data_IF_462899233576
#
_entry.id   IF_462899233576
#
_cell.length_a   1.000
_cell.length_b   1.000
_cell.length_c   1.000
_cell.angle_alpha   90.00
_cell.angle_beta   90.00
_cell.angle_gamma   90.00
#
_symmetry.space_group_name_H-M   'P 1'
#
loop_
_entity.id
_entity.type
_entity.pdbx_description
1 polymer ?
#
# COMPACT_ATOMS: atom_id res chain seq x y z
N UNK A 1 7.88 -5.75 -28.21
CA UNK A 1 8.16 -5.37 -27.00
C UNK A 1 7.16 -6.15 -25.90
N UNK A 2 7.42 -6.20 -24.97
CA UNK A 2 6.13 -7.27 -23.88
C UNK A 2 6.00 -6.28 -22.85
N UNK A 3 4.21 -5.54 -22.88
CA UNK A 3 3.64 -4.82 -22.19
C UNK A 3 3.66 -5.46 -21.02
N UNK A 4 3.77 -4.39 -19.77
CA UNK A 4 3.40 -4.65 -18.39
C UNK A 4 2.14 -5.42 -18.15
N UNK A 5 1.11 -5.65 -19.20
CA UNK A 5 0.07 -6.40 -18.53
C UNK A 5 0.09 -8.00 -18.91
N UNK A 6 1.28 -8.07 -19.68
CA UNK A 6 2.01 -9.46 -20.12
C UNK A 6 2.46 -10.49 -19.02
N UNK A 7 3.47 -9.46 -18.29
CA UNK A 7 4.24 -9.59 -17.53
C UNK A 7 4.09 -9.83 -16.18
N UNK A 8 2.59 -8.77 -15.81
CA UNK A 8 1.62 -9.27 -15.12
C UNK A 8 1.10 -10.75 -14.95
N UNK A 9 0.40 -11.17 -16.43
CA UNK A 9 -0.29 -12.40 -16.06
C UNK A 9 0.67 -13.80 -16.20
N UNK A 10 2.53 -13.50 -16.96
CA UNK A 10 3.47 -14.28 -16.82
C UNK A 10 3.40 -14.63 -15.20
N UNK A 11 3.75 -14.09 -14.31
CA UNK A 11 3.87 -13.67 -13.29
C UNK A 11 2.39 -14.68 -12.20
N UNK A 12 1.20 -13.78 -12.51
CA UNK A 12 0.19 -14.62 -11.85
C UNK A 12 0.36 -16.44 -12.09
N UNK A 13 0.02 -16.64 -13.17
CA UNK A 13 0.68 -18.20 -13.70
C UNK A 13 1.45 -18.77 -12.87
N UNK A 14 2.94 -18.20 -13.04
CA UNK A 14 3.78 -19.05 -12.42
C UNK A 14 3.90 -19.21 -10.88
N UNK A 15 3.46 -17.62 -9.97
CA UNK A 15 3.54 -18.05 -8.30
C UNK A 15 2.56 -18.37 -7.79
N UNK A 16 1.12 -17.93 -8.67
CA UNK A 16 0.03 -17.99 -8.10
C UNK A 16 -0.76 -19.89 -8.46
N UNK A 17 -0.50 -20.06 -9.70
CA UNK A 17 -1.56 -20.87 -10.20
C UNK A 17 -0.45 -21.99 -10.60
N UNK A 18 0.77 -21.83 -10.36
CA UNK A 18 2.09 -23.01 -10.46
C UNK A 18 2.13 -23.30 -11.64
N UNK A 19 1.41 -22.70 -12.69
CA UNK A 19 1.31 -22.88 -14.18
C UNK A 19 3.03 -23.16 -14.52
N UNK A 20 3.35 -24.44 -15.30
CA UNK A 20 5.19 -24.49 -15.90
C UNK A 20 4.98 -23.51 -17.06
N UNK A 21 6.33 -23.25 -16.78
CA UNK A 21 7.47 -22.23 -17.59
C UNK A 21 7.09 -22.37 -19.18
N UNK A 22 6.90 -23.93 -19.69
CA UNK A 22 6.65 -24.19 -21.20
C UNK A 22 5.03 -23.84 -21.15
N UNK A 23 4.46 -23.98 -20.53
CA UNK A 23 3.20 -24.47 -20.50
C UNK A 23 2.62 -22.72 -20.82
N UNK A 24 3.04 -21.73 -19.66
CA UNK A 24 3.13 -20.29 -20.12
C UNK A 24 3.40 -19.64 -21.26
N UNK A 25 4.65 -20.25 -22.19
CA UNK A 25 5.22 -20.00 -22.99
C UNK A 25 4.57 -20.20 -24.30
N UNK A 26 3.88 -21.67 -23.91
CA UNK A 26 2.68 -22.37 -25.26
C UNK A 26 1.55 -21.03 -25.64
N UNK A 27 0.58 -20.62 -24.09
CA UNK A 27 -0.02 -19.99 -24.05
C UNK A 27 0.07 -18.61 -24.64
N UNK A 28 1.13 -18.19 -24.21
CA UNK A 28 0.61 -16.38 -24.88
C UNK A 28 2.42 -16.38 -26.17
N UNK A 29 2.28 -17.44 -26.76
CA UNK A 29 3.37 -17.39 -28.00
C UNK A 29 4.79 -16.94 -27.69
N UNK A 30 5.17 -17.27 -26.85
CA UNK A 30 6.44 -17.13 -26.88
C UNK A 30 7.44 -17.83 -26.01
N UNK A 31 8.82 -17.30 -26.26
CA UNK A 31 9.89 -18.16 -26.24
C UNK A 31 10.09 -18.68 -24.64
N UNK A 32 10.80 -19.79 -24.07
CA UNK A 32 10.70 -20.17 -22.79
C UNK A 32 11.58 -19.83 -22.07
N UNK A 33 12.46 -18.98 -22.87
CA UNK A 33 13.70 -17.97 -22.33
C UNK A 33 13.13 -16.81 -22.17
N UNK A 34 12.47 -16.46 -22.69
CA UNK A 34 11.54 -14.88 -22.24
C UNK A 34 10.80 -15.12 -21.47
N UNK A 35 10.02 -16.19 -20.99
CA UNK A 35 9.39 -16.33 -19.96
C UNK A 35 10.66 -16.41 -18.74
N UNK A 36 11.04 -17.21 -18.57
CA UNK A 36 12.51 -17.23 -17.40
C UNK A 36 13.06 -16.28 -17.30
N UNK A 37 13.31 -15.57 -18.23
CA UNK A 37 13.48 -13.96 -18.39
C UNK A 37 12.88 -13.08 -17.41
N UNK A 38 11.97 -12.77 -17.48
CA UNK A 38 11.29 -11.92 -16.93
C UNK A 38 10.88 -12.29 -15.54
N UNK A 39 10.34 -13.73 -15.14
CA UNK A 39 10.17 -14.48 -14.03
C UNK A 39 11.51 -13.88 -13.02
N UNK A 40 12.91 -13.88 -13.94
CA UNK A 40 13.96 -13.88 -12.88
C UNK A 40 14.15 -12.33 -12.63
N UNK A 41 14.32 -11.52 -13.95
CA UNK A 41 14.26 -9.99 -13.89
C UNK A 41 13.05 -9.29 -12.87
N UNK A 42 12.25 -9.74 -12.16
CA UNK A 42 11.42 -9.01 -11.40
C UNK A 42 11.80 -8.95 -10.23
N UNK A 43 13.02 -9.15 -9.64
CA UNK A 43 13.46 -8.43 -8.21
C UNK A 43 13.73 -7.33 -8.13
N UNK A 44 13.78 -6.49 -9.44
CA UNK A 44 13.64 -5.30 -9.76
C UNK A 44 12.38 -4.34 -9.53
N UNK A 45 11.51 -4.36 -8.89
CA UNK A 45 10.28 -3.92 -8.57
C UNK A 45 9.95 -2.41 -8.91
N UNK A 46 8.58 -2.65 -9.70
CA UNK A 46 8.10 -1.39 -9.80
C UNK A 46 7.35 -1.12 -8.44
N UNK A 47 8.25 -0.67 -7.54
CA UNK A 47 7.07 0.22 -6.79
C UNK A 47 5.99 0.56 -6.91
N UNK A 48 4.56 -0.77 -6.52
CA UNK A 48 2.86 0.09 -7.06
C UNK A 48 3.20 0.63 -5.77
N UNK A 49 2.54 2.66 -6.44
CA UNK A 49 2.55 3.18 -5.67
C UNK A 49 1.45 3.15 -4.62
N UNK A 50 1.80 3.39 -3.31
CA UNK A 50 1.18 2.98 -2.24
C UNK A 50 -0.11 3.59 -2.89
N UNK A 51 -1.30 2.85 -2.34
CA UNK A 51 -2.49 3.60 -3.00
C UNK A 51 -2.93 4.65 -2.27
N UNK A 52 -2.30 5.88 -2.60
CA UNK A 52 -3.12 7.35 -1.62
C UNK A 52 -4.55 7.28 -2.00
N UNK A 53 -5.92 6.29 -1.24
CA UNK A 53 -7.28 6.60 -1.56
C UNK A 53 -7.33 7.70 -0.45
N UNK A 54 -7.78 9.15 -1.17
CA UNK A 54 -7.83 10.14 -0.10
C UNK A 54 -8.59 9.89 0.28
N UNK A 55 -8.50 9.70 1.56
CA UNK A 55 -9.27 9.60 2.76
C UNK A 55 -10.05 10.76 3.47
N UNK A 56 -11.26 10.87 3.37
CA UNK A 56 -12.29 11.91 4.02
C UNK A 56 -11.28 12.15 5.77
N UNK A 57 -10.54 10.98 6.24
CA UNK A 57 -9.94 11.46 7.56
C UNK A 57 -8.34 11.84 7.04
N UNK A 58 -7.93 11.99 6.15
CA UNK A 58 -6.57 12.97 5.60
C UNK A 58 -6.92 14.44 6.50
N UNK A 59 -7.73 14.92 6.09
CA UNK A 59 -7.60 16.04 6.14
C UNK A 59 -7.90 16.39 7.88
N UNK A 60 -8.06 15.70 8.67
CA UNK A 60 -7.90 15.67 10.21
C UNK A 60 -6.79 15.13 10.44
N UNK A 61 -5.75 14.58 9.86
CA UNK A 61 -4.83 13.91 10.06
C UNK A 61 -3.53 14.42 10.61
N UNK A 62 -3.39 15.87 10.31
CA UNK A 62 -2.40 16.71 10.64
C UNK A 62 -3.04 17.54 11.98
N UNK A 63 -4.27 17.52 12.21
CA UNK A 63 -4.76 18.64 13.12
C UNK A 63 -4.60 16.96 14.78
N UNK A 64 -5.14 15.41 14.22
CA UNK A 64 -5.11 14.86 15.34
C UNK A 64 -3.79 14.33 15.72
N UNK A 65 -2.53 14.91 14.49
CA UNK A 65 -1.02 14.46 14.51
C UNK A 65 -0.80 15.33 15.88
N UNK A 66 -0.97 16.69 15.76
CA UNK A 66 -0.83 17.87 16.56
C UNK A 66 -1.23 17.39 18.07
N UNK A 67 -2.54 17.16 17.99
CA UNK A 67 -3.22 17.24 19.31
C UNK A 67 -2.43 15.69 20.27
N UNK A 68 -2.29 15.00 19.32
CA UNK A 68 -1.84 13.62 20.36
C UNK A 68 -0.26 13.67 20.57
N UNK A 69 0.39 14.74 20.04
CA UNK A 69 2.11 14.90 19.58
C UNK A 69 1.98 15.76 21.39
N UNK A 70 1.28 17.06 21.50
CA UNK A 70 1.08 17.46 22.61
C UNK A 70 0.61 17.34 23.76
N UNK A 71 -0.14 15.79 23.76
CA UNK A 71 -0.54 14.94 24.83
C UNK A 71 0.34 14.45 25.27
N UNK A 72 1.42 13.42 24.32
CA UNK A 72 2.43 12.76 24.58
C UNK A 72 3.53 13.47 25.35
N UNK A 73 3.51 14.35 25.54
CA UNK A 73 4.74 15.14 26.15
C UNK A 73 4.30 15.44 27.89
N UNK A 74 3.14 15.56 27.94
CA UNK A 74 2.15 15.50 29.15
C UNK A 74 2.45 14.63 30.15
N UNK A 75 2.81 14.72 31.34
CA UNK A 75 2.63 14.13 32.75
C UNK A 75 1.39 12.71 32.71
N UNK A 76 1.38 11.57 32.93
CA UNK A 76 0.24 10.67 32.97
C UNK A 76 -0.91 11.07 33.64
N UNK A 77 -1.01 11.88 34.76
CA UNK A 77 -2.09 12.47 35.48
C UNK A 77 -2.29 13.66 34.52
N UNK A 78 -1.79 14.25 33.81
CA UNK A 78 -2.57 15.66 32.61
C UNK A 78 -2.81 15.03 31.76
N UNK A 79 -2.36 13.71 30.98
CA UNK A 79 -3.41 13.35 29.50
C UNK A 79 -4.38 13.42 30.01
N UNK A 80 -5.45 14.06 28.81
CA UNK A 80 -6.90 14.17 28.40
C UNK A 80 -6.49 13.10 27.35
N UNK A 81 -7.86 11.70 27.55
CA UNK A 81 -8.01 11.05 26.93
C UNK A 81 -8.62 11.45 25.52
N UNK A 82 -8.86 10.89 24.74
CA UNK A 82 -9.57 11.16 23.02
C UNK A 82 -10.67 11.38 23.10
N UNK A 83 -11.32 10.42 23.93
CA UNK A 83 -12.82 11.24 24.40
C UNK A 83 -13.08 12.52 24.79
N UNK A 84 -12.37 12.77 25.72
CA UNK A 84 -12.29 14.01 26.60
C UNK A 84 -11.36 15.05 25.87
N UNK A 85 -10.57 15.04 24.51
CA UNK A 85 -10.37 15.88 23.46
C UNK A 85 -11.39 16.19 22.23
N UNK A 86 -12.08 14.82 22.19
CA UNK A 86 -13.22 15.18 21.06
C UNK A 86 -14.87 15.42 22.28
N UNK A 87 -14.89 15.81 23.24
CA UNK A 87 -16.05 16.74 24.02
C UNK A 87 -15.94 17.77 24.83
N UNK A 88 -14.26 17.70 24.50
CA UNK A 88 -13.58 19.16 25.03
C UNK A 88 -14.28 20.37 24.17
N UNK A 89 -14.76 20.36 22.81
CA UNK A 89 -14.94 22.02 21.76
C UNK A 89 -16.46 22.86 22.28
N UNK A 90 -17.38 21.41 22.73
CA UNK A 90 -18.23 22.62 23.11
C UNK A 90 -18.45 23.33 24.17
N UNK A 91 -17.21 23.98 25.23
CA UNK A 91 -17.21 25.06 25.98
C UNK A 91 -16.27 25.85 25.53
N UNK A 92 -15.87 25.86 24.37
CA UNK A 92 -15.14 27.37 24.30
C UNK A 92 -15.57 27.62 22.55
N UNK A 93 -16.86 29.12 23.09
CA UNK A 93 -18.13 29.31 22.08
C UNK A 93 -16.89 30.03 21.47
N UNK A 94 -16.76 29.91 20.02
CA UNK A 94 -16.77 30.99 18.96
C UNK A 94 -17.92 30.28 18.28
#
# INVERSE_FOLDING_TARGET
>A
MINVALLGIIRRWYIRDRVSIREIARRLDISRNTVRRYIRSAAIEPSSPTRQSQSSLDEFAPRLSAWLSAEAVKSRKQRRTLKQMFLGPERAGI
#
